data_IF_882734597806
#
_entry.id   IF_882734597806
#
_cell.length_a   1.000
_cell.length_b   1.000
_cell.length_c   1.000
_cell.angle_alpha   90.00
_cell.angle_beta   90.00
_cell.angle_gamma   90.00
#
_symmetry.space_group_name_H-M   'P 1'
#
loop_
_entity.id
_entity.type
_entity.pdbx_description
1 polymer ?
#
# COMPACT_ATOMS: atom_id res chain seq x y z
N UNK A 1 -5.16 4.94 -11.57
CA UNK A 1 -3.74 5.97 -12.00
C UNK A 1 -2.60 5.82 -10.83
N UNK A 2 -2.44 6.37 -9.82
CA UNK A 2 -1.42 6.28 -8.71
C UNK A 2 -1.02 4.65 -8.06
N UNK A 3 -1.83 3.76 -8.49
CA UNK A 3 -1.29 2.36 -8.21
C UNK A 3 -0.03 1.68 -9.25
N UNK A 4 -0.63 2.60 -10.86
CA UNK A 4 0.08 2.71 -11.77
C UNK A 4 1.81 2.58 -11.62
N UNK A 5 1.60 4.28 -11.45
CA UNK A 5 2.49 5.29 -11.08
C UNK A 5 3.59 4.38 -10.26
N UNK A 6 2.84 3.96 -8.77
CA UNK A 6 3.72 3.42 -7.55
C UNK A 6 4.51 2.04 -8.35
N UNK A 7 3.77 1.03 -9.02
CA UNK A 7 4.26 0.49 -9.90
C UNK A 7 5.52 0.66 -10.67
N UNK A 8 5.58 1.43 -11.59
CA UNK A 8 6.32 2.83 -12.49
C UNK A 8 7.76 3.03 -11.82
N UNK A 9 7.92 3.07 -10.44
CA UNK A 9 8.89 3.57 -9.71
C UNK A 9 9.34 2.77 -8.55
N UNK A 10 8.57 2.09 -8.96
CA UNK A 10 9.53 0.56 -7.51
C UNK A 10 9.05 0.98 -7.07
N UNK A 11 7.45 1.62 -6.26
CA UNK A 11 7.18 2.08 -4.86
C UNK A 11 5.81 1.89 -4.46
N UNK A 12 5.65 1.39 -2.93
CA UNK A 12 4.34 1.31 -2.33
C UNK A 12 3.59 2.26 -2.13
N UNK A 13 2.17 2.31 -2.86
CA UNK A 13 1.47 2.97 -1.95
C UNK A 13 0.62 2.72 -0.51
N UNK A 14 0.88 4.22 -0.30
CA UNK A 14 0.35 4.32 1.27
C UNK A 14 -0.82 5.31 1.24
N UNK A 15 -1.98 4.94 1.52
CA UNK A 15 -3.26 5.47 1.25
C UNK A 15 -4.00 5.79 2.64
N UNK A 16 -4.83 6.53 3.20
CA UNK A 16 -6.08 6.62 3.89
C UNK A 16 -7.43 6.21 3.32
N UNK A 17 -7.67 6.19 1.77
CA UNK A 17 -8.81 6.01 1.07
C UNK A 17 -9.07 4.44 1.18
N UNK A 18 -9.63 4.24 2.43
CA UNK A 18 -9.81 2.64 3.06
C UNK A 18 -11.41 2.23 2.24
N UNK A 19 -11.72 3.34 1.66
CA UNK A 19 -13.70 3.00 1.20
C UNK A 19 -13.15 2.59 -0.70
N UNK A 20 -12.33 2.88 -0.96
CA UNK A 20 -12.29 3.18 -2.76
C UNK A 20 -10.76 2.43 -3.01
N UNK A 21 -9.86 2.64 -2.88
CA UNK A 21 -8.43 1.86 -2.88
C UNK A 21 -8.38 0.57 -3.49
N UNK A 22 -9.17 -0.44 -2.36
CA UNK A 22 -9.41 -2.12 -2.75
C UNK A 22 -10.23 -2.05 -3.89
N UNK A 23 -11.64 -1.18 -4.24
CA UNK A 23 -11.57 -1.96 -5.59
C UNK A 23 -10.67 -1.39 -6.86
N UNK A 24 -10.15 0.07 -6.50
CA UNK A 24 -8.91 -0.37 -7.66
C UNK A 24 -7.49 -1.28 -7.80
N UNK A 25 -7.05 -1.62 -6.53
CA UNK A 25 -6.33 -2.15 -6.25
C UNK A 25 -7.02 -3.47 -7.26
N UNK A 26 -8.03 -4.18 -6.64
CA UNK A 26 -8.90 -5.36 -7.39
C UNK A 26 -8.69 -5.26 -8.84
N UNK A 27 -8.71 -4.49 -9.50
CA UNK A 27 -8.91 -3.67 -10.80
C UNK A 27 -7.80 -4.27 -11.71
N UNK A 28 -6.52 -3.60 -10.87
CA UNK A 28 -5.00 -3.45 -11.11
C UNK A 28 -5.10 -4.69 -11.57
N UNK A 29 -4.67 -6.03 -10.45
CA UNK A 29 -4.24 -6.93 -10.59
C UNK A 29 -4.98 -7.63 -11.54
N UNK A 30 -5.84 -7.56 -12.08
CA UNK A 30 -6.91 -8.18 -13.14
C UNK A 30 -6.43 -7.94 -14.55
N UNK A 31 -5.73 -7.13 -14.19
CA UNK A 31 -5.07 -6.58 -15.69
C UNK A 31 -3.55 -6.40 -15.91
N UNK A 32 -2.56 -6.28 -14.78
CA UNK A 32 -1.21 -6.60 -14.72
C UNK A 32 -1.06 -6.30 -12.80
N UNK A 33 0.66 -7.03 -13.47
CA UNK A 33 1.23 -6.54 -12.43
C UNK A 33 0.82 -5.07 -11.72
N UNK A 34 0.25 -5.08 -10.06
CA UNK A 34 0.30 -3.82 -9.70
C UNK A 34 1.43 -3.62 -8.31
N UNK A 35 2.14 -2.66 -7.98
CA UNK A 35 2.51 -1.97 -6.81
C UNK A 35 1.46 -2.33 -5.52
N UNK A 36 2.15 -2.56 -4.77
CA UNK A 36 1.99 -2.83 -3.09
C UNK A 36 0.80 -1.53 -2.50
N UNK A 37 0.27 -1.51 -1.63
CA UNK A 37 -0.57 -0.97 -1.39
C UNK A 37 -1.02 -0.86 0.34
N UNK A 38 -0.49 -0.15 1.14
CA UNK A 38 -0.72 -0.14 2.62
C UNK A 38 -1.97 0.88 2.66
N UNK A 39 -3.09 0.91 3.33
CA UNK A 39 -4.37 1.22 4.04
C UNK A 39 -4.10 1.61 5.50
N UNK A 40 -4.33 3.09 5.61
CA UNK A 40 -3.96 3.45 6.68
C UNK A 40 -5.64 3.87 7.35
N UNK A 41 -5.84 3.27 8.47
CA UNK A 41 -7.07 3.96 8.96
C UNK A 41 -7.15 5.72 9.19
N UNK A 42 -7.99 6.32 9.09
CA UNK A 42 -8.44 7.55 9.47
C UNK A 42 -8.29 7.95 10.86
N UNK A 43 -8.88 7.51 11.58
CA UNK A 43 -8.53 6.45 13.11
C UNK A 43 -7.22 6.51 13.98
N UNK A 44 -6.09 5.55 13.01
CA UNK A 44 -5.30 5.43 13.41
C UNK A 44 -4.04 6.68 14.26
N UNK A 45 -3.67 6.66 15.03
CA UNK A 45 -2.82 7.69 15.74
C UNK A 45 -1.51 8.11 14.71
N UNK A 46 -1.12 9.32 14.35
CA UNK A 46 -0.28 9.02 12.97
C UNK A 46 1.29 8.37 13.44
N UNK A 47 1.53 8.82 14.90
CA UNK A 47 3.03 8.54 15.34
C UNK A 47 2.58 6.53 15.53
N UNK A 48 1.78 5.63 15.70
CA UNK A 48 1.32 4.48 15.69
C UNK A 48 1.58 4.13 13.55
N UNK A 49 0.89 5.03 13.20
CA UNK A 49 1.07 4.97 11.46
C UNK A 49 2.65 5.03 11.01
N UNK A 50 3.32 5.54 11.38
CA UNK A 50 4.85 6.17 11.32
C UNK A 50 5.67 4.86 11.99
N UNK A 51 5.50 4.58 13.07
CA UNK A 51 6.27 3.29 13.64
C UNK A 51 6.17 2.18 12.96
N UNK A 52 4.71 1.92 12.17
CA UNK A 52 4.97 0.44 11.49
C UNK A 52 4.97 1.03 10.03
N UNK A 53 4.75 2.08 9.39
CA UNK A 53 5.81 2.10 7.97
C UNK A 53 7.44 1.81 8.28
N UNK A 54 7.79 2.52 9.49
CA UNK A 54 8.66 2.18 9.73
C UNK A 54 9.78 0.98 9.89
N UNK A 55 8.83 -0.19 10.11
CA UNK A 55 9.22 -1.23 10.14
C UNK A 55 9.22 -2.04 9.52
N UNK A 56 7.66 -1.85 8.51
CA UNK A 56 7.49 -2.44 6.71
C UNK A 56 9.08 -2.10 6.12
N UNK A 57 9.35 -0.87 6.15
CA UNK A 57 10.22 -0.46 5.26
C UNK A 57 11.75 -0.90 5.62
N UNK A 58 12.17 -1.09 7.00
CA UNK A 58 13.29 -2.42 7.31
C UNK A 58 13.26 -3.62 7.35
N UNK A 59 11.75 -4.21 7.34
CA UNK A 59 11.67 -5.67 7.24
C UNK A 59 11.39 -6.09 6.06
N UNK A 60 11.42 -5.21 5.30
CA UNK A 60 10.84 -5.57 3.65
C UNK A 60 11.09 -5.13 2.52
N UNK A 61 11.45 -5.88 1.60
CA UNK A 61 12.10 -4.86 0.24
C UNK A 61 11.00 -4.56 -0.56
N UNK A 62 10.95 -3.50 -1.84
CA UNK A 62 9.43 -2.92 -2.58
C UNK A 62 8.86 -4.67 -3.74
N UNK A 63 9.66 -5.51 -3.70
CA UNK A 63 9.84 -6.31 -4.79
C UNK A 63 8.22 -7.78 -3.83
N UNK A 64 8.54 -7.42 -2.62
CA UNK A 64 7.82 -8.57 -1.83
C UNK A 64 6.07 -8.18 -1.44
N UNK A 65 6.22 -6.50 -1.96
CA UNK A 65 5.00 -5.80 -1.85
C UNK A 65 3.81 -6.12 -3.24
N UNK A 66 4.60 -6.87 -4.32
CA UNK A 66 4.06 -6.61 -5.74
C UNK A 66 2.59 -7.50 -5.56
N UNK A 67 1.77 -6.91 -6.18
CA UNK A 67 0.39 -7.10 -5.98
C UNK A 67 -0.45 -7.96 -4.29
N UNK A 68 0.39 -7.27 -3.51
CA UNK A 68 -0.04 -7.08 -1.81
C UNK A 68 -1.11 -5.65 -1.46
N UNK A 69 -2.27 -6.25 -0.90
CA UNK A 69 -2.82 -5.34 -0.20
C UNK A 69 -2.76 -5.39 1.44
N UNK A 70 -2.57 -4.25 2.22
CA UNK A 70 -2.46 -4.90 3.55
C UNK A 70 -2.80 -3.48 4.08
N UNK A 71 -3.33 -3.70 5.35
CA UNK A 71 -3.80 -2.69 6.46
C UNK A 71 -3.60 -2.45 7.79
N UNK A 72 -2.83 -1.53 8.12
CA UNK A 72 -2.30 -1.15 9.76
C UNK A 72 -3.70 -0.88 10.15
N UNK A 73 -3.18 -1.13 11.44
CA UNK A 73 -1.60 -2.08 11.83
C UNK A 73 -2.06 -3.23 11.95
N UNK A 74 -0.29 -3.82 11.18
CA UNK A 74 -0.22 -4.97 10.55
C UNK A 74 -0.08 -6.02 12.04
#
# INVERSE_FOLDING_TARGET
MFLKLAYSVGRVLVSHDVRTMPRWFKQCIGERRCAGLILVPDRLPIRDAIEDLLLIWQLTDGEEWLNRLERLPL
#
